data_IF_017369495749
#
_entry.id   IF_017369495749
#
_cell.length_a   1.000
_cell.length_b   1.000
_cell.length_c   1.000
_cell.angle_alpha   90.00
_cell.angle_beta   90.00
_cell.angle_gamma   90.00
#
_symmetry.space_group_name_H-M   'P 1'
#
loop_
_entity.id
_entity.type
_entity.pdbx_description
1 polymer ?
#
# COMPACT_ATOMS: atom_id res chain seq x y z
N UNK A 1 -3.52 17.36 -6.99
CA UNK A 1 -4.39 16.46 -7.17
C UNK A 1 -2.87 15.31 -8.15
N UNK A 2 -2.56 14.09 -7.81
CA UNK A 2 -1.98 13.43 -8.98
C UNK A 2 -2.48 13.14 -10.17
N UNK A 3 -1.74 13.98 -11.17
CA UNK A 3 -1.99 14.25 -12.54
C UNK A 3 -1.24 12.93 -12.79
N UNK A 4 -0.66 11.88 -12.24
CA UNK A 4 0.26 10.73 -12.48
C UNK A 4 1.14 9.80 -11.48
N UNK A 5 0.93 8.96 -11.77
CA UNK A 5 2.67 8.21 -11.04
C UNK A 5 3.81 7.62 -11.75
N UNK A 6 4.86 7.97 -11.50
CA UNK A 6 5.55 8.01 -12.12
C UNK A 6 5.74 6.38 -12.77
N UNK A 7 5.32 5.39 -12.18
CA UNK A 7 5.58 4.42 -12.96
C UNK A 7 4.50 3.79 -13.82
N UNK A 8 4.70 3.08 -15.26
CA UNK A 8 3.41 3.42 -16.10
C UNK A 8 2.38 2.44 -15.67
N UNK A 9 2.49 1.16 -15.09
CA UNK A 9 1.87 0.07 -14.47
C UNK A 9 1.12 0.60 -13.73
N UNK A 10 1.26 1.58 -13.21
CA UNK A 10 0.30 2.07 -12.01
C UNK A 10 -1.21 1.76 -11.99
N UNK A 11 -1.47 1.57 -10.95
CA UNK A 11 -3.19 1.45 -11.56
C UNK A 11 -3.99 2.09 -10.10
N UNK A 12 -5.06 2.52 -9.59
CA UNK A 12 -5.67 2.80 -8.67
C UNK A 12 -7.20 2.31 -8.97
N UNK A 13 -7.61 1.94 -7.81
CA UNK A 13 -8.81 1.19 -7.69
C UNK A 13 -9.63 1.87 -6.96
N UNK A 14 -11.27 2.36 -6.35
CA UNK A 14 -11.82 2.86 -5.98
C UNK A 14 -13.16 1.90 -5.72
N UNK A 15 -13.35 1.11 -4.87
CA UNK A 15 -14.58 0.00 -5.09
C UNK A 15 -15.80 0.43 -5.00
N UNK A 16 -16.36 2.10 -4.36
CA UNK A 16 -17.79 2.00 -4.26
C UNK A 16 -17.73 3.09 -5.47
N UNK A 17 -16.99 3.43 -6.09
CA UNK A 17 -17.29 3.97 -7.35
C UNK A 17 -17.18 5.27 -7.56
N UNK A 18 -16.90 5.77 -6.67
CA UNK A 18 -16.38 7.69 -6.05
C UNK A 18 -15.14 7.79 -6.87
N UNK A 19 -15.15 9.08 -7.05
CA UNK A 19 -13.74 9.70 -7.81
C UNK A 19 -12.80 9.51 -6.89
N UNK A 20 -11.61 9.48 -7.55
CA UNK A 20 -10.25 9.11 -6.89
C UNK A 20 -9.60 10.52 -5.68
N UNK A 21 -9.86 11.62 -6.18
CA UNK A 21 -10.10 12.77 -5.26
C UNK A 21 -10.62 12.98 -3.98
N UNK A 22 -12.14 11.92 -4.10
CA UNK A 22 -12.97 11.68 -3.09
C UNK A 22 -12.28 10.26 -2.10
N UNK A 23 -11.81 9.90 -2.62
CA UNK A 23 -11.69 8.22 -1.88
C UNK A 23 -10.42 8.95 -1.29
N UNK A 24 -9.57 9.39 -1.69
CA UNK A 24 -8.37 10.53 -1.45
C UNK A 24 -8.60 11.45 -0.52
N UNK A 25 -9.29 12.26 -0.14
CA UNK A 25 -9.60 13.30 0.86
C UNK A 25 -10.22 12.46 2.18
N UNK A 26 -11.31 11.46 1.61
CA UNK A 26 -11.88 10.78 2.70
C UNK A 26 -10.76 9.88 3.31
N UNK A 27 -9.34 9.41 3.00
CA UNK A 27 -8.43 8.54 3.60
C UNK A 27 -8.17 9.52 5.46
N UNK A 28 -8.13 8.32 6.21
CA UNK A 28 -7.51 8.71 7.60
C UNK A 28 -7.12 7.68 7.65
N UNK A 29 -6.98 6.34 7.75
CA UNK A 29 -5.90 5.32 7.96
C UNK A 29 -5.14 5.24 6.11
N UNK A 30 -3.67 4.89 5.98
CA UNK A 30 -3.10 4.51 4.85
C UNK A 30 -2.53 3.30 5.02
N UNK A 31 -2.11 2.44 4.22
CA UNK A 31 -1.00 1.29 4.44
C UNK A 31 -0.51 0.93 3.15
N UNK A 32 1.10 0.96 3.62
CA UNK A 32 2.18 0.93 2.58
C UNK A 32 3.02 0.09 2.90
N UNK A 33 2.25 -1.34 1.80
CA UNK A 33 2.60 -2.38 1.64
C UNK A 33 3.53 -3.14 0.79
N UNK A 34 4.60 -3.76 0.59
CA UNK A 34 5.36 -3.92 -0.50
C UNK A 34 5.09 -4.58 -1.50
N UNK A 35 3.73 -5.91 -1.32
CA UNK A 35 3.71 -7.02 -2.05
C UNK A 35 2.47 -6.87 -1.90
N UNK A 36 1.17 -7.51 -2.93
CA UNK A 36 -0.47 -7.82 -2.93
C UNK A 36 -0.11 -8.80 -1.87
N UNK A 37 -0.96 -8.37 -0.58
CA UNK A 37 -0.81 -9.57 0.81
C UNK A 37 -0.48 -8.95 1.87
N UNK A 38 0.12 -8.51 1.97
CA UNK A 38 0.64 -7.52 3.08
C UNK A 38 -0.07 -6.59 3.67
N UNK A 39 -1.00 -5.89 3.17
CA UNK A 39 -1.87 -4.86 3.77
C UNK A 39 -2.97 -5.44 4.36
N UNK A 40 -3.35 -6.71 4.09
CA UNK A 40 -4.29 -7.59 4.43
C UNK A 40 -3.92 -8.34 6.06
N UNK A 41 -2.59 -8.61 5.71
CA UNK A 41 -1.97 -8.99 7.09
C UNK A 41 -1.41 -8.30 8.04
N UNK A 42 -1.17 -7.23 7.35
CA UNK A 42 -0.07 -6.21 8.54
C UNK A 42 -1.21 -4.82 9.22
N UNK A 43 -1.94 -4.32 8.11
CA UNK A 43 -2.93 -3.38 8.91
C UNK A 43 -4.15 -3.65 8.79
N UNK A 44 -4.67 -5.41 9.13
CA UNK A 44 -5.92 -5.80 9.26
C UNK A 44 -6.53 -4.68 10.10
N UNK A 45 -6.00 -4.29 11.61
CA UNK A 45 -6.49 -3.59 12.25
C UNK A 45 -7.07 -2.36 11.79
N UNK A 46 -6.08 -1.32 11.21
CA UNK A 46 -6.48 -0.19 10.39
C UNK A 46 -8.05 -1.05 9.20
N UNK A 47 -7.64 -1.82 8.63
CA UNK A 47 -9.62 -2.29 7.79
C UNK A 47 -10.48 -2.70 8.49
N UNK A 48 -10.78 -2.91 9.46
CA UNK A 48 -11.59 -3.40 10.50
C UNK A 48 -11.97 -2.32 11.28
N UNK A 49 -11.25 -1.02 11.44
CA UNK A 49 -11.82 0.09 12.06
C UNK A 49 -11.86 1.17 11.20
N UNK A 50 -11.83 0.95 10.08
CA UNK A 50 -12.43 1.50 8.74
C UNK A 50 -13.93 1.01 7.92
N UNK A 51 -13.99 -0.50 8.23
CA UNK A 51 -15.36 -1.35 7.69
C UNK A 51 -16.20 -1.02 7.19
N UNK A 52 -16.93 -0.22 8.92
CA UNK A 52 -17.69 0.48 8.84
C UNK A 52 -19.14 -0.20 8.53
N UNK A 53 -20.19 0.07 9.59
CA UNK A 53 -21.65 -0.50 8.92
C UNK A 53 -22.67 -0.09 10.23
N UNK A 54 -23.82 0.58 9.69
CA UNK A 54 -24.74 0.63 10.07
C UNK A 54 -24.56 2.46 11.28
N UNK A 55 -24.90 2.02 12.37
CA UNK A 55 -25.40 3.40 13.60
C UNK A 55 -24.11 3.63 14.12
N UNK A 56 -22.89 2.93 13.91
CA UNK A 56 -21.27 2.85 13.89
C UNK A 56 -20.49 3.46 12.90
N UNK A 57 -21.08 4.28 12.31
CA UNK A 57 -20.15 4.80 11.34
C UNK A 57 -19.04 5.77 11.43
N UNK A 58 -18.36 5.36 12.30
CA UNK A 58 -16.69 5.76 12.48
C UNK A 58 -16.86 6.36 10.83
N UNK A 59 -16.22 7.49 10.91
CA UNK A 59 -16.00 8.43 9.55
C UNK A 59 -14.60 8.20 9.33
N UNK A 60 -14.21 6.58 9.41
CA UNK A 60 -13.04 6.67 9.12
C UNK A 60 -12.58 5.92 7.44
N UNK A 61 -12.00 5.70 7.07
CA UNK A 61 -11.66 5.42 5.53
C UNK A 61 -9.99 4.80 5.61
N UNK A 62 -10.09 3.18 4.77
CA UNK A 62 -8.78 3.20 4.76
C UNK A 62 -8.16 2.75 3.21
N UNK A 63 -7.09 3.33 3.27
CA UNK A 63 -6.52 3.40 1.74
C UNK A 63 -5.26 2.22 1.57
N UNK A 64 -5.17 1.70 0.91
CA UNK A 64 -4.25 0.56 0.31
C UNK A 64 -3.30 0.81 -0.69
N UNK A 65 -1.67 0.96 -0.38
CA UNK A 65 -1.09 1.09 -1.47
C UNK A 65 -0.03 -0.25 -1.42
N UNK A 66 0.44 -0.61 -2.78
CA UNK A 66 1.08 -1.65 -2.83
C UNK A 66 2.29 -1.50 -3.71
N UNK A 67 2.94 -1.55 -3.59
CA UNK A 67 4.52 -0.83 -4.36
C UNK A 67 5.17 -1.37 -5.39
N UNK A 68 5.06 -2.62 -5.10
CA UNK A 68 5.50 -3.58 -6.24
C UNK A 68 4.13 -4.96 -6.73
N UNK A 69 4.22 -5.02 -8.11
CA UNK A 69 3.35 -5.70 -8.84
C UNK A 69 3.50 -7.13 -8.84
N UNK A 70 4.15 -7.46 -7.62
CA UNK A 70 4.09 -9.27 -7.46
C UNK A 70 3.95 -10.15 -8.13
N UNK A 71 5.09 -9.69 -9.69
CA UNK A 71 5.34 -10.69 -10.14
C UNK A 71 6.38 -11.72 -10.07
N UNK A 72 7.28 -11.62 -9.00
CA UNK A 72 7.92 -12.40 -8.27
C UNK A 72 7.53 -13.21 -7.43
N UNK A 73 6.28 -13.80 -6.86
CA UNK A 73 5.58 -14.62 -6.16
C UNK A 73 5.60 -15.57 -6.48
N UNK A 74 6.41 -16.59 -5.07
CA UNK A 74 5.30 -18.00 -5.58
C UNK A 74 4.75 -18.74 -6.47
N UNK A 75 5.32 -20.07 -7.21
CA UNK A 75 4.83 -20.52 -8.14
C UNK A 75 4.27 -21.87 -8.00
N UNK A 76 3.74 -21.91 -6.60
CA UNK A 76 3.51 -22.96 -5.65
C UNK A 76 2.41 -23.26 -6.26
N UNK A 77 1.76 -24.46 -6.29
CA UNK A 77 0.44 -24.84 -6.44
C UNK A 77 -0.13 -24.99 -8.08
N UNK A 78 -1.56 -23.89 -7.83
CA UNK A 78 -1.87 -23.75 -8.42
C UNK A 78 -1.30 -22.66 -9.77
N UNK A 79 -0.59 -21.70 -9.40
CA UNK A 79 0.26 -20.80 -9.72
C UNK A 79 1.42 -21.66 -11.05
N UNK A 80 2.22 -22.42 -10.93
CA UNK A 80 2.96 -23.13 -11.21
C UNK A 80 3.33 -22.70 -12.29
N UNK A 81 2.20 -22.83 -13.39
CA UNK A 81 2.45 -22.77 -14.82
C UNK A 81 2.43 -21.06 -15.16
N UNK A 82 2.11 -20.35 -14.23
CA UNK A 82 1.90 -19.21 -14.25
C UNK A 82 3.04 -18.36 -14.93
N UNK A 83 3.25 -17.22 -16.14
CA UNK A 83 4.21 -16.27 -16.36
C UNK A 83 4.75 -15.76 -15.39
N UNK A 84 5.54 -14.32 -15.09
CA UNK A 84 5.51 -13.13 -14.71
C UNK A 84 4.44 -11.90 -14.92
N UNK A 85 4.60 -12.07 -16.14
CA UNK A 85 3.31 -10.88 -16.57
C UNK A 85 2.05 -11.87 -16.03
N UNK A 86 1.39 -12.87 -15.92
CA UNK A 86 0.57 -13.47 -15.75
C UNK A 86 0.52 -13.38 -14.10
N UNK A 87 1.35 -13.73 -13.17
CA UNK A 87 0.86 -12.97 -11.87
C UNK A 87 1.36 -11.90 -11.66
N UNK A 88 1.61 -10.90 -12.12
CA UNK A 88 1.27 -10.01 -11.84
C UNK A 88 -0.23 -9.05 -12.33
N UNK A 89 -0.83 -9.68 -13.21
CA UNK A 89 -2.05 -9.49 -13.39
C UNK A 89 -3.43 -10.11 -12.30
N UNK A 90 -2.53 -11.45 -12.03
CA UNK A 90 -3.78 -12.13 -11.09
C UNK A 90 -3.57 -11.43 -9.56
N UNK A 91 -2.25 -11.07 -9.20
CA UNK A 91 -2.15 -10.05 -7.92
C UNK A 91 -2.49 -8.82 -8.12
N UNK A 92 -2.52 -8.58 -9.09
CA UNK A 92 -3.43 -6.88 -9.57
C UNK A 92 -4.70 -7.19 -8.85
N UNK A 93 -5.79 -8.17 -9.94
CA UNK A 93 -7.21 -8.40 -9.79
C UNK A 93 -7.43 -8.94 -7.99
N UNK A 94 -6.72 -9.85 -7.10
CA UNK A 94 -6.56 -9.99 -5.98
C UNK A 94 -7.07 -8.96 -5.39
N UNK A 95 -5.60 -8.10 -5.46
CA UNK A 95 -5.57 -6.70 -4.24
C UNK A 95 -6.92 -6.00 -4.64
N UNK A 96 -7.48 -6.15 -5.66
CA UNK A 96 -8.83 -5.16 -6.09
C UNK A 96 -9.86 -5.83 -5.32
N UNK A 97 -10.26 -7.15 -5.33
CA UNK A 97 -10.98 -7.82 -4.73
C UNK A 97 -11.06 -7.89 -3.31
N UNK A 98 -9.32 -7.69 -2.66
CA UNK A 98 -9.34 -7.18 -1.64
C UNK A 98 -9.68 -6.39 -0.72
N UNK A 99 -9.55 -4.71 -1.66
CA UNK A 99 -9.91 -3.58 -1.56
C UNK A 99 -11.90 -3.67 -1.41
N UNK A 100 -12.74 -4.32 -2.34
CA UNK A 100 -13.64 -4.73 -2.22
C UNK A 100 -14.31 -5.45 -1.03
N UNK A 101 -13.75 -6.74 -0.88
CA UNK A 101 -14.26 -7.16 0.58
C UNK A 101 -13.77 -6.33 1.45
N UNK A 102 -12.74 -5.41 2.07
CA UNK A 102 -12.34 -4.86 2.88
C UNK A 102 -13.10 -3.38 3.09
N UNK A 103 -13.76 -3.30 1.82
CA UNK A 103 -14.27 -1.65 1.99
C UNK A 103 -13.90 -0.91 1.81
N UNK A 104 -12.74 -0.70 1.04
CA UNK A 104 -11.19 0.52 1.11
C UNK A 104 -11.83 1.48 -0.16
N UNK A 105 -11.25 2.54 1.02
CA UNK A 105 -11.75 4.18 0.25
C UNK A 105 -10.98 4.04 -1.18
N UNK A 106 -9.42 3.24 -1.78
CA UNK A 106 -9.04 2.88 -2.75
C UNK A 106 -7.82 2.30 -2.16
N UNK A 107 -7.46 1.44 -3.46
CA UNK A 107 -6.38 0.10 -3.22
C UNK A 107 -5.50 1.00 -4.62
N UNK A 108 -4.26 1.52 -4.43
CA UNK A 108 -3.30 1.88 -5.14
C UNK A 108 -2.01 1.04 -5.25
N UNK A 109 -1.73 0.90 -6.60
CA UNK A 109 -1.07 -0.20 -6.77
C UNK A 109 0.39 0.31 -7.71
N UNK A 110 1.09 0.30 -7.60
CA UNK A 110 2.47 1.73 -8.04
C UNK A 110 2.87 0.66 -9.10
N UNK A 111 2.98 -0.70 -8.90
CA UNK A 111 3.40 -1.90 -10.28
C UNK A 111 5.28 -1.88 -10.62
N UNK A 112 6.23 -0.95 -9.35
CA UNK A 112 7.07 -1.35 -9.92
C UNK A 112 7.77 -3.09 -9.86
N UNK A 113 8.91 -3.31 -9.92
CA UNK A 113 9.24 -4.71 -9.59
C UNK A 113 10.03 -4.70 -8.03
N UNK A 114 10.35 -5.44 -7.62
CA UNK A 114 10.98 -5.37 -6.32
C UNK A 114 12.55 -5.02 -6.71
N UNK A 115 13.03 -5.72 -7.57
CA UNK A 115 14.45 -5.32 -8.29
C UNK A 115 14.92 -3.73 -8.37
N UNK A 116 13.92 -3.15 -9.10
CA UNK A 116 13.65 -1.37 -9.42
C UNK A 116 13.30 -0.69 -8.25
N UNK A 117 12.92 -1.06 -6.72
CA UNK A 117 12.59 -0.45 -5.58
C UNK A 117 14.09 -0.23 -5.28
N UNK A 118 14.76 -1.51 -5.07
CA UNK A 118 15.99 -1.38 -4.35
C UNK A 118 17.22 -0.78 -5.06
N UNK A 119 16.87 -0.11 -6.37
CA UNK A 119 17.64 0.64 -6.93
C UNK A 119 17.97 2.11 -6.89
N UNK A 120 18.73 3.20 -7.01
CA UNK A 120 18.56 4.44 -6.45
C UNK A 120 17.83 5.33 -7.01
N UNK A 121 17.49 5.17 -8.54
CA UNK A 121 16.60 6.01 -8.83
C UNK A 121 15.06 5.14 -8.84
N UNK A 122 14.98 3.96 -8.63
CA UNK A 122 13.56 3.35 -8.53
C UNK A 122 12.84 3.69 -7.03
N UNK A 123 14.36 3.69 -6.23
CA UNK A 123 13.87 3.89 -4.58
C UNK A 123 13.54 5.10 -4.38
N UNK A 124 14.05 6.23 -5.29
CA UNK A 124 14.06 7.82 -5.29
C UNK A 124 12.22 8.15 -5.96
N UNK A 125 11.93 7.68 -7.24
CA UNK A 125 10.65 7.22 -8.02
C UNK A 125 9.24 6.82 -6.89
N UNK A 126 9.75 5.88 -6.21
CA UNK A 126 8.48 5.11 -5.16
C UNK A 126 8.26 6.53 -3.77
N UNK A 127 9.41 6.87 -3.25
CA UNK A 127 9.59 7.92 -2.69
C UNK A 127 8.41 8.73 -2.93
N UNK A 128 8.98 9.41 -4.25
CA UNK A 128 8.12 10.59 -4.80
C UNK A 128 6.69 10.39 -4.70
N UNK A 129 6.27 9.26 -5.50
CA UNK A 129 5.02 8.58 -5.30
C UNK A 129 4.20 8.76 -4.28
N UNK A 130 4.96 7.88 -3.08
CA UNK A 130 4.22 7.72 -1.71
C UNK A 130 4.22 9.27 -1.18
N UNK A 131 5.34 10.69 -1.60
CA UNK A 131 5.11 11.73 -1.13
C UNK A 131 3.79 12.72 -1.58
N UNK A 132 3.32 12.15 -3.20
CA UNK A 132 2.93 12.80 -3.79
C UNK A 132 1.34 12.15 -3.09
N UNK A 133 1.14 11.03 -2.72
CA UNK A 133 0.14 10.29 -2.07
C UNK A 133 -0.18 11.20 -0.61
N UNK A 134 1.00 10.40 -0.49
CA UNK A 134 0.55 11.59 1.55
C UNK A 134 0.38 12.50 1.65
N UNK A 135 0.17 13.59 0.35
CA UNK A 135 0.13 15.30 0.65
C UNK A 135 -1.67 15.29 0.12
N UNK A 136 -1.93 14.49 -0.52
CA UNK A 136 -3.45 14.23 -0.42
C UNK A 136 -4.01 13.79 0.21
N UNK A 137 -3.88 12.26 0.23
CA UNK A 137 -4.30 11.61 1.56
C UNK A 137 -4.59 12.64 3.25
N UNK A 138 -3.18 13.32 3.34
CA UNK A 138 -3.38 13.38 4.59
C UNK A 138 -3.49 12.51 5.92
N UNK A 139 -3.09 11.07 6.07
CA UNK A 139 -4.03 10.44 6.83
C UNK A 139 -3.64 10.43 7.83
N UNK A 140 -4.13 10.33 8.85
CA UNK A 140 -3.96 10.32 10.73
C UNK A 140 -3.05 9.22 10.87
N UNK A 141 -3.20 8.09 10.55
CA UNK A 141 -2.84 6.73 10.65
C UNK A 141 -2.30 5.96 9.39
N UNK A 142 -0.69 5.81 9.77
CA UNK A 142 -0.10 5.32 8.71
C UNK A 142 0.71 3.76 9.26
N UNK A 143 -0.07 2.79 8.28
CA UNK A 143 0.37 1.13 8.51
C UNK A 143 1.95 1.03 7.56
N UNK A 144 2.63 0.31 7.82
CA UNK A 144 3.93 0.04 7.34
C UNK A 144 4.95 -1.31 7.46
N UNK A 145 5.68 -1.45 7.07
CA UNK A 145 6.75 -2.38 7.78
C UNK A 145 7.70 -2.21 8.95
N UNK A 146 7.89 -3.27 9.33
CA UNK A 146 8.54 -3.46 10.74
C UNK A 146 10.06 -2.93 9.73
N UNK A 147 10.77 -1.95 10.76
CA UNK A 147 11.85 -1.87 10.91
C UNK A 147 12.85 -3.33 10.96
N UNK A 148 12.53 -4.11 11.68
CA UNK A 148 13.31 -5.76 11.50
C UNK A 148 12.80 -6.36 11.45
N UNK A 149 12.11 -6.40 9.55
CA UNK A 149 11.85 -7.10 8.62
C UNK A 149 13.15 -7.92 8.05
N UNK A 150 13.09 -9.11 7.77
CA UNK A 150 13.97 -9.92 7.24
C UNK A 150 13.93 -9.61 5.73
N UNK A 151 12.93 -9.62 4.89
CA UNK A 151 12.86 -9.43 3.89
C UNK A 151 13.14 -8.00 3.31
N UNK A 152 14.26 -7.76 2.07
CA UNK A 152 14.84 -6.79 1.99
C UNK A 152 13.91 -5.76 1.08
N UNK A 153 12.78 -6.30 0.40
CA UNK A 153 11.77 -5.51 -0.16
C UNK A 153 11.13 -4.57 0.63
N UNK A 154 10.88 -5.18 1.79
CA UNK A 154 9.76 -4.37 2.87
C UNK A 154 10.81 -3.64 3.42
N UNK A 155 12.17 -3.80 3.57
CA UNK A 155 12.77 -2.39 3.94
C UNK A 155 12.89 -1.50 3.29
N UNK A 156 13.46 -1.73 1.78
CA UNK A 156 13.09 -0.78 0.84
C UNK A 156 11.84 0.12 0.77
N UNK A 157 10.82 -0.37 0.83
CA UNK A 157 9.47 0.35 0.80
C UNK A 157 9.41 0.75 1.93
N UNK A 158 10.14 0.55 3.82
CA UNK A 158 9.46 1.15 4.93
C UNK A 158 10.70 2.86 4.63
N UNK A 159 11.65 2.14 4.39
CA UNK A 159 12.21 3.19 4.16
C UNK A 159 11.98 4.55 3.29
N UNK A 160 11.50 4.63 1.72
CA UNK A 160 10.74 5.12 0.78
C UNK A 160 9.54 5.67 1.72
N UNK A 161 9.07 5.29 2.65
CA UNK A 161 7.78 5.58 3.01
C UNK A 161 8.39 6.69 4.32
N UNK A 162 9.49 6.02 4.71
CA UNK A 162 9.50 7.20 6.47
C UNK A 162 10.42 8.25 5.46
N UNK A 163 10.92 8.31 4.37
CA UNK A 163 11.32 9.39 3.92
C UNK A 163 10.63 10.52 3.59
N UNK A 164 9.53 9.65 2.52
CA UNK A 164 8.56 10.61 2.56
C UNK A 164 7.57 11.14 3.25
N UNK A 165 7.55 10.38 4.23
CA UNK A 165 6.81 11.00 5.64
C UNK A 165 7.42 12.54 6.22
N UNK A 166 8.61 11.81 6.10
CA UNK A 166 9.71 13.04 6.97
C UNK A 166 9.85 14.56 5.90
N UNK A 167 9.51 14.31 4.53
CA UNK A 167 9.80 15.62 3.98
C UNK A 167 8.35 16.43 3.80
N UNK A 168 7.06 15.86 4.45
CA UNK A 168 5.90 16.69 4.73
C UNK A 168 6.41 17.64 5.90
N UNK A 169 5.70 18.88 5.62
CA UNK A 169 5.50 19.76 6.73
C UNK A 169 5.19 18.54 8.14
N UNK A 170 5.34 19.78 9.18
CA UNK A 170 5.25 19.13 10.20
C UNK A 170 3.93 18.60 10.69
N UNK A 171 2.81 19.65 10.72
CA UNK A 171 1.20 19.63 10.87
C UNK A 171 0.97 18.91 9.92
N UNK A 172 1.44 18.38 8.77
CA UNK A 172 0.84 17.23 7.55
C UNK A 172 1.48 15.98 8.01
N UNK A 173 2.34 16.05 8.42
CA UNK A 173 2.72 14.68 9.07
C UNK A 173 1.57 13.25 9.79
N UNK A 174 1.77 12.21 9.68
CA UNK A 174 0.60 11.09 10.17
C UNK A 174 0.73 11.37 11.75
N UNK A 175 -0.35 11.67 12.48
CA UNK A 175 -0.28 11.51 13.92
C UNK A 175 0.45 9.99 14.91
N UNK A 176 0.17 9.25 13.87
CA UNK A 176 0.47 7.56 14.27
C UNK A 176 1.05 6.66 12.73
N UNK A 177 2.46 6.32 12.98
CA UNK A 177 2.73 5.25 12.38
C UNK A 177 3.50 4.28 13.13
N UNK A 178 2.84 2.98 12.14
CA UNK A 178 2.79 1.26 13.01
C UNK A 178 3.50 0.95 11.75
N UNK A 179 5.13 0.09 13.01
CA UNK A 179 5.42 -0.83 11.88
C UNK A 179 4.96 -2.13 12.10
N UNK A 180 4.43 -2.59 11.34
CA UNK A 180 3.71 -4.09 11.31
C UNK A 180 4.69 -5.26 10.63
N UNK A 181 4.04 -6.37 11.11
CA UNK A 181 4.69 -7.73 11.31
C UNK A 181 4.37 -8.71 10.27
N UNK A 182 4.65 -8.88 9.43
CA UNK A 182 4.27 -9.58 8.44
C UNK A 182 4.58 -11.32 8.49
N UNK A 183 5.98 -11.59 8.11
CA UNK A 183 6.51 -12.92 7.82
C UNK A 183 7.62 -13.01 8.92
N UNK A 184 7.19 -14.50 9.20
CA UNK A 184 8.04 -15.02 10.41
C UNK A 184 7.84 -15.00 11.74
N UNK A 185 8.36 -15.72 12.86
CA UNK A 185 8.60 -15.72 14.23
C UNK A 185 9.22 -14.50 14.46
N UNK A 186 8.81 -13.57 15.06
CA UNK A 186 9.55 -13.07 15.61
C UNK A 186 10.33 -13.33 16.90
N UNK A 187 10.86 -14.95 16.97
CA UNK A 187 12.00 -15.14 17.96
C UNK A 187 13.17 -13.58 17.96
N UNK A 188 12.59 -12.49 19.15
CA UNK A 188 13.07 -11.28 19.41
C UNK A 188 13.83 -12.17 20.87
#
# INVERSE_FOLDING_TARGET
MIESFNHKSSDAFVPDGASLDEAFNRTSHLAIGAHSDDLEIMAYHGIVNCYGFGQQANKNWFTGITATDGRGSSRAGLYSQCSDEQMAEIRKEEQKQAAVVGRYSAVLQLGYSSDEIMDKEGSLRLKEDLLSILKQTKPRTVYTHNPADKHDTHIAVLYAAICAMRELPIDDRPEKILGCEVWRDLDW
#
